data_IF_936862776567
#
_entry.id   IF_936862776567
#
_cell.length_a   1.000
_cell.length_b   1.000
_cell.length_c   1.000
_cell.angle_alpha   90.00
_cell.angle_beta   90.00
_cell.angle_gamma   90.00
#
_symmetry.space_group_name_H-M   'P 1'
#
loop_
_entity.id
_entity.type
_entity.pdbx_description
1 polymer ?
#
# COMPACT_ATOMS: atom_id res chain seq x y z
N UNK A 1 -9.64 37.61 -15.52
CA UNK A 1 -9.84 36.14 -14.57
C UNK A 1 -9.73 34.76 -14.56
N UNK A 2 -10.25 34.76 -16.13
CA UNK A 2 -9.86 32.93 -16.46
C UNK A 2 -8.73 32.31 -16.15
N UNK A 3 -7.31 33.42 -16.49
CA UNK A 3 -5.80 32.88 -16.04
C UNK A 3 -5.71 32.72 -14.59
N UNK A 4 -6.29 32.92 -13.15
CA UNK A 4 -5.67 32.44 -12.36
C UNK A 4 -6.75 31.12 -11.70
N UNK A 5 -7.76 30.49 -12.65
CA UNK A 5 -8.48 29.32 -12.45
C UNK A 5 -7.98 28.58 -13.35
N UNK A 6 -7.36 28.84 -14.55
CA UNK A 6 -6.82 27.96 -15.47
C UNK A 6 -5.28 27.50 -14.56
N UNK A 7 -4.35 28.59 -14.22
CA UNK A 7 -3.37 28.42 -13.70
C UNK A 7 -3.63 26.78 -11.97
N UNK A 8 -4.58 27.16 -11.40
CA UNK A 8 -4.88 26.03 -10.48
C UNK A 8 -5.17 25.01 -11.39
N UNK A 9 -6.06 24.78 -11.75
CA UNK A 9 -5.95 23.70 -13.19
C UNK A 9 -4.50 23.06 -13.51
N UNK A 10 -3.66 23.89 -14.40
CA UNK A 10 -2.70 23.56 -14.54
C UNK A 10 -1.60 22.56 -13.32
N UNK A 11 -2.02 23.64 -12.12
CA UNK A 11 -1.21 23.12 -11.27
C UNK A 11 -1.86 21.76 -10.84
N UNK A 12 -3.07 21.43 -10.30
CA UNK A 12 -3.29 20.02 -10.07
C UNK A 12 -2.66 19.09 -11.28
N UNK A 13 -3.57 19.79 -12.20
CA UNK A 13 -2.60 18.84 -13.27
C UNK A 13 -1.17 18.39 -13.62
N UNK A 14 -0.18 19.00 -12.58
CA UNK A 14 1.05 18.73 -12.41
C UNK A 14 0.90 17.05 -11.79
N UNK A 15 0.20 16.45 -11.26
CA UNK A 15 -0.12 15.58 -10.61
C UNK A 15 -0.04 14.80 -11.25
N UNK A 16 -0.32 14.49 -13.17
CA UNK A 16 -0.33 13.60 -14.37
C UNK A 16 1.28 13.51 -14.80
N UNK A 17 1.82 12.27 -15.14
CA UNK A 17 2.92 12.37 -15.75
C UNK A 17 3.24 13.39 -17.04
N UNK A 18 4.64 13.90 -17.06
CA UNK A 18 4.80 14.69 -18.24
C UNK A 18 3.97 14.35 -19.53
N UNK A 19 4.20 13.54 -19.90
CA UNK A 19 4.08 12.83 -21.60
C UNK A 19 2.33 12.99 -21.75
N UNK A 20 2.07 12.74 -20.50
CA UNK A 20 0.30 12.97 -20.48
C UNK A 20 0.20 14.33 -20.65
N UNK A 21 0.38 15.08 -19.80
CA UNK A 21 0.13 16.44 -20.28
C UNK A 21 -0.05 17.28 -21.19
N UNK A 22 1.64 16.92 -21.91
CA UNK A 22 1.73 17.73 -23.00
C UNK A 22 0.60 17.12 -24.09
N UNK A 23 0.17 15.49 -24.20
CA UNK A 23 -0.85 15.17 -24.84
C UNK A 23 -2.35 15.46 -24.66
N UNK A 24 -2.82 15.76 -23.43
CA UNK A 24 -3.97 15.80 -23.23
C UNK A 24 -4.57 17.12 -22.17
N UNK A 25 -3.08 17.64 -21.77
CA UNK A 25 -3.39 18.56 -20.32
C UNK A 25 -4.55 19.99 -21.34
N UNK A 26 -4.00 20.33 -22.10
CA UNK A 26 -5.00 21.94 -22.69
C UNK A 26 -6.44 21.06 -22.66
N UNK A 27 -6.57 19.93 -23.14
CA UNK A 27 -7.85 19.19 -23.43
C UNK A 27 -8.55 19.04 -22.81
N UNK A 28 -8.49 18.83 -21.58
CA UNK A 28 -8.74 18.71 -19.98
C UNK A 28 -9.18 20.08 -19.72
N UNK A 29 -7.66 21.01 -19.77
CA UNK A 29 -8.38 22.43 -19.07
C UNK A 29 -9.51 23.11 -20.21
N UNK A 30 -9.62 22.80 -21.11
CA UNK A 30 -10.35 23.34 -21.96
C UNK A 30 -11.92 23.40 -21.64
N UNK A 31 -11.84 21.76 -21.55
CA UNK A 31 -13.14 21.18 -21.04
C UNK A 31 -13.30 21.44 -19.55
N UNK A 32 -12.76 21.37 -19.04
CA UNK A 32 -12.69 22.41 -17.47
C UNK A 32 -13.28 23.78 -16.94
N UNK A 33 -12.84 24.59 -17.94
CA UNK A 33 -13.14 25.93 -18.45
C UNK A 33 -14.55 26.19 -18.92
N UNK A 34 -14.78 25.15 -20.36
CA UNK A 34 -16.06 25.02 -20.77
C UNK A 34 -16.93 25.23 -19.85
N UNK A 35 -16.66 23.98 -18.80
CA UNK A 35 -17.72 23.61 -17.80
C UNK A 35 -17.88 24.49 -16.66
N UNK A 36 -16.73 25.33 -16.15
CA UNK A 36 -17.07 26.78 -14.96
C UNK A 36 -17.89 27.79 -15.95
N UNK A 37 -16.83 28.49 -17.07
CA UNK A 37 -18.29 28.96 -18.15
C UNK A 37 -19.61 28.84 -18.25
N UNK A 38 -19.97 27.74 -18.68
CA UNK A 38 -21.74 27.23 -18.38
C UNK A 38 -21.89 27.35 -17.04
N UNK A 39 -21.32 27.05 -16.12
CA UNK A 39 -22.29 27.13 -15.10
C UNK A 39 -21.99 28.89 -14.30
N UNK A 40 -21.78 29.45 -14.94
CA UNK A 40 -21.39 31.20 -14.84
C UNK A 40 -20.42 31.09 -12.99
N UNK A 41 -19.18 30.43 -13.40
CA UNK A 41 -18.77 29.97 -12.32
C UNK A 41 -17.08 30.86 -12.03
N UNK A 42 -16.80 31.75 -11.65
CA UNK A 42 -15.62 32.75 -11.26
C UNK A 42 -14.75 31.82 -10.59
N UNK A 43 -14.83 30.56 -9.95
CA UNK A 43 -13.78 29.67 -8.84
C UNK A 43 -13.90 28.37 -9.06
N UNK A 44 -13.01 27.74 -8.99
CA UNK A 44 -12.54 26.45 -8.98
C UNK A 44 -13.30 25.65 -7.81
N UNK A 45 -13.82 24.88 -7.89
CA UNK A 45 -14.42 23.61 -6.90
C UNK A 45 -13.50 23.03 -6.44
N UNK A 46 -12.86 23.10 -5.25
CA UNK A 46 -12.44 22.08 -4.13
C UNK A 46 -12.47 20.84 -4.82
N UNK A 47 -13.56 20.01 -4.84
CA UNK A 47 -13.52 18.08 -5.26
C UNK A 47 -13.38 18.42 -6.76
N UNK A 48 -12.85 18.87 -8.13
CA UNK A 48 -12.94 19.00 -9.15
C UNK A 48 -11.06 18.86 -8.89
N UNK A 49 -10.83 19.73 -8.27
CA UNK A 49 -8.90 19.83 -7.86
C UNK A 49 -9.05 18.52 -7.20
N UNK A 50 -9.40 17.94 -5.97
CA UNK A 50 -8.53 16.56 -5.45
C UNK A 50 -8.85 15.90 -6.54
N UNK A 51 -10.42 15.54 -7.47
CA UNK A 51 -10.19 14.76 -8.21
C UNK A 51 -9.44 14.70 -9.56
N UNK A 52 -8.53 15.68 -9.72
CA UNK A 52 -7.26 15.67 -11.08
C UNK A 52 -6.02 15.07 -9.86
N UNK A 53 -6.37 15.51 -8.90
CA UNK A 53 -4.57 15.18 -8.22
C UNK A 53 -4.89 13.78 -7.86
N UNK A 54 -6.00 12.85 -7.50
CA UNK A 54 -6.27 11.52 -7.00
C UNK A 54 -6.03 10.87 -8.60
N UNK A 55 -6.75 11.46 -9.74
CA UNK A 55 -6.48 10.83 -11.04
C UNK A 55 -4.98 10.87 -11.51
N UNK A 56 -4.25 11.66 -11.22
CA UNK A 56 -3.11 12.18 -11.86
C UNK A 56 -1.97 11.18 -11.06
N UNK A 57 -2.21 10.78 -9.86
CA UNK A 57 -2.04 10.11 -9.00
C UNK A 57 -2.00 8.73 -9.10
N UNK A 58 -2.89 8.15 -9.67
CA UNK A 58 -3.74 6.73 -10.06
C UNK A 58 -3.18 6.39 -11.23
N UNK A 59 -2.65 7.72 -12.28
CA UNK A 59 -2.32 7.69 -13.83
C UNK A 59 -1.36 6.80 -13.91
N UNK A 60 0.27 8.03 -12.64
CA UNK A 60 1.37 7.41 -12.63
C UNK A 60 1.50 5.97 -11.48
N UNK A 61 0.66 5.65 -10.56
CA UNK A 61 0.45 4.10 -10.14
C UNK A 61 0.60 3.50 -11.27
N UNK A 62 -0.60 3.34 -11.91
CA UNK A 62 -0.49 2.55 -13.46
C UNK A 62 0.39 2.19 -14.15
N UNK A 63 1.38 3.11 -14.38
CA UNK A 63 1.86 2.47 -15.00
C UNK A 63 2.93 2.03 -14.59
N UNK A 64 3.12 1.72 -13.36
CA UNK A 64 4.12 1.08 -12.40
C UNK A 64 3.80 -0.35 -12.11
N UNK A 65 2.15 -0.26 -11.52
CA UNK A 65 1.83 -1.76 -11.10
C UNK A 65 0.47 -1.55 -11.79
N UNK A 66 -0.05 -2.56 -12.88
CA UNK A 66 -0.88 -2.70 -13.37
C UNK A 66 -2.42 -3.04 -12.62
N UNK A 67 -3.18 -2.63 -13.27
CA UNK A 67 -4.96 -2.92 -12.93
C UNK A 67 -4.77 -4.06 -11.96
N UNK A 68 -4.83 -5.57 -12.57
CA UNK A 68 -4.47 -6.42 -12.08
C UNK A 68 -3.84 -7.30 -10.65
N UNK A 69 -2.63 -6.69 -10.85
CA UNK A 69 -1.77 -6.55 -9.64
C UNK A 69 -2.50 -5.83 -8.40
N UNK A 70 -2.63 -4.59 -8.88
CA UNK A 70 -3.59 -3.49 -7.78
C UNK A 70 -4.35 -4.20 -7.05
N UNK A 71 -5.40 -4.67 -7.99
CA UNK A 71 -6.48 -5.50 -7.41
C UNK A 71 -6.45 -6.71 -6.43
N UNK A 72 -5.18 -7.45 -6.97
CA UNK A 72 -5.24 -8.07 -5.77
C UNK A 72 -4.00 -8.03 -4.68
N UNK A 73 -3.46 -6.91 -4.61
CA UNK A 73 -2.57 -6.31 -3.63
C UNK A 73 -3.99 -5.62 -2.65
N UNK A 74 -5.05 -5.04 -3.31
CA UNK A 74 -6.22 -4.65 -2.88
C UNK A 74 -6.65 -6.15 -2.15
N UNK A 75 -7.29 -6.90 -2.85
CA UNK A 75 -7.82 -8.32 -1.99
C UNK A 75 -6.59 -8.94 -0.66
N UNK A 76 -5.25 -8.73 -0.47
CA UNK A 76 -4.55 -9.40 -0.24
C UNK A 76 -4.93 -8.30 1.45
N UNK A 77 -4.53 -6.68 1.11
CA UNK A 77 -5.01 -5.86 2.16
C UNK A 77 -6.07 -6.10 3.04
N UNK A 78 -7.00 -6.54 2.20
CA UNK A 78 -8.49 -6.27 2.65
C UNK A 78 -8.76 -7.63 3.59
N UNK A 79 -8.30 -8.57 2.82
CA UNK A 79 -8.44 -10.03 3.95
C UNK A 79 -7.44 -10.02 4.63
N UNK A 80 -5.87 -9.80 4.80
CA UNK A 80 -5.20 -9.48 5.86
C UNK A 80 -5.58 -8.46 6.64
N UNK A 81 -5.59 -7.29 6.45
CA UNK A 81 -6.41 -6.21 7.47
C UNK A 81 -7.28 -6.73 8.26
N UNK A 82 -8.58 -6.96 7.22
CA UNK A 82 -10.09 -7.37 8.43
C UNK A 82 -9.39 -8.77 9.27
N UNK A 83 -8.75 -9.74 9.24
CA UNK A 83 -8.20 -10.66 9.90
C UNK A 83 -7.37 -10.24 11.16
N UNK A 84 -6.29 -9.55 11.20
CA UNK A 84 -5.39 -8.82 12.04
C UNK A 84 -6.47 -7.32 12.61
N UNK A 85 -7.32 -6.99 12.36
CA UNK A 85 -8.74 -6.38 12.67
C UNK A 85 -9.12 -7.12 14.08
N UNK A 86 -10.13 -8.43 13.52
CA UNK A 86 -10.72 -9.50 14.17
C UNK A 86 -9.40 -9.65 15.73
N UNK A 87 -8.31 -9.92 14.88
CA UNK A 87 -7.33 -10.42 16.45
C UNK A 87 -7.47 -9.57 17.04
N UNK A 88 -7.04 -8.09 16.89
CA UNK A 88 -6.50 -7.14 17.48
C UNK A 88 -7.54 -6.82 18.08
N UNK A 89 -9.04 -6.44 17.80
CA UNK A 89 -10.28 -6.28 18.55
C UNK A 89 -10.24 -7.47 19.67
N UNK A 90 -9.89 -8.53 19.13
CA UNK A 90 -10.51 -9.87 20.52
C UNK A 90 -9.35 -9.74 21.42
N UNK A 91 -8.08 -10.13 20.58
CA UNK A 91 -7.23 -10.13 21.71
C UNK A 91 -6.31 -8.72 22.64
N UNK A 92 -6.31 -7.53 22.06
CA UNK A 92 -5.86 -6.53 22.32
C UNK A 92 -6.31 -5.25 22.67
N UNK A 93 -7.99 -5.31 22.71
CA UNK A 93 -8.85 -4.83 22.87
C UNK A 93 -10.25 -4.91 23.82
N UNK A 94 -10.61 -6.27 23.59
CA UNK A 94 -11.74 -6.60 24.34
C UNK A 94 -10.98 -7.47 25.13
N UNK A 95 -10.54 -8.70 25.07
CA UNK A 95 -10.01 -9.65 26.01
C UNK A 95 -10.57 -10.00 26.21
N UNK A 96 -11.63 -10.94 26.53
CA UNK A 96 -12.93 -10.65 27.66
C UNK A 96 -12.80 -12.03 28.33
N UNK A 97 -10.96 -12.79 28.15
CA UNK A 97 -10.80 -13.37 29.36
C UNK A 97 -10.11 -12.88 30.58
N UNK A 98 -9.53 -11.35 30.24
CA UNK A 98 -8.72 -10.69 31.02
C UNK A 98 -9.57 -10.24 31.58
N UNK A 99 -9.62 -9.79 33.49
CA UNK A 99 -9.77 -8.68 33.90
C UNK A 99 -9.24 -7.45 34.33
N UNK A 100 -9.95 -6.90 33.24
CA UNK A 100 -9.19 -5.88 32.78
C UNK A 100 -9.51 -4.15 33.88
N UNK A 101 -10.53 -4.90 34.48
CA UNK A 101 -11.18 -4.02 36.05
C UNK A 101 -9.65 -4.44 36.79
N UNK A 102 -8.86 -5.29 36.74
CA UNK A 102 -7.72 -5.58 37.71
C UNK A 102 -6.51 -5.40 36.84
N UNK A 103 -6.54 -5.48 35.92
CA UNK A 103 -5.14 -5.30 34.97
C UNK A 103 -4.74 -4.25 34.73
N UNK A 104 -6.05 -3.10 34.41
CA UNK A 104 -5.63 -1.47 33.58
C UNK A 104 -6.65 -0.39 34.24
N UNK A 105 -7.33 -1.18 35.38
CA UNK A 105 -8.37 0.29 35.89
C UNK A 105 -7.77 1.78 36.63
N UNK A 106 -6.51 1.16 37.16
CA UNK A 106 -5.66 2.61 37.73
C UNK A 106 -4.63 2.76 36.99
N UNK A 107 -4.37 2.31 35.95
CA UNK A 107 -3.64 2.96 34.97
C UNK A 107 -4.43 3.65 33.68
N UNK A 108 -5.50 3.29 33.06
CA UNK A 108 -5.54 4.15 32.22
C UNK A 108 -7.28 3.99 32.37
N UNK A 109 -8.07 5.04 31.22
CA UNK A 109 -9.27 5.05 31.25
C UNK A 109 -9.56 4.01 30.31
N UNK A 110 -10.49 3.37 30.40
CA UNK A 110 -11.12 1.92 29.38
C UNK A 110 -12.17 2.70 28.88
N UNK A 111 -12.50 2.13 27.39
CA UNK A 111 -13.31 2.16 26.32
C UNK A 111 -14.98 1.87 26.27
N UNK A 112 -15.32 1.79 27.56
CA UNK A 112 -16.62 1.07 28.21
C UNK A 112 -16.46 -0.45 27.92
N UNK A 113 -16.51 -1.38 27.64
CA UNK A 113 -15.99 -3.14 27.45
C UNK A 113 -14.56 -3.28 27.26
N UNK A 114 -14.40 -2.16 26.32
CA UNK A 114 -12.77 -2.12 25.93
C UNK A 114 -11.88 -1.52 26.56
N UNK A 115 -10.47 -2.08 26.72
CA UNK A 115 -9.02 -1.37 27.35
C UNK A 115 -8.92 -0.39 26.04
N UNK A 116 -9.25 -0.23 24.87
CA UNK A 116 -8.60 1.10 24.68
C UNK A 116 -10.00 1.25 22.82
N UNK A 117 -10.16 2.23 22.69
CA UNK A 117 -11.02 2.57 20.98
C UNK A 117 -10.28 2.03 19.99
N UNK A 118 -9.32 1.50 20.13
CA UNK A 118 -8.86 0.57 19.15
C UNK A 118 -10.36 -0.18 18.42
N UNK A 119 -11.33 -0.76 18.95
CA UNK A 119 -12.73 -0.98 18.53
C UNK A 119 -13.18 -0.50 17.58
N UNK A 120 -13.31 0.74 17.09
CA UNK A 120 -13.45 1.83 16.41
C UNK A 120 -13.00 1.48 14.82
N UNK A 121 -11.89 1.24 14.70
CA UNK A 121 -10.60 0.97 14.12
C UNK A 121 -10.96 -0.11 13.46
N UNK A 122 -11.30 -1.21 14.52
CA UNK A 122 -10.95 -2.89 13.93
C UNK A 122 -12.35 -3.11 13.73
N UNK A 123 -13.53 -2.36 14.59
CA UNK A 123 -14.96 -3.03 13.69
C UNK A 123 -15.18 -2.11 12.58
N UNK A 124 -14.84 -1.34 11.68
CA UNK A 124 -14.63 -0.88 10.51
C UNK A 124 -13.89 -1.53 9.33
N UNK A 125 -12.70 -2.18 9.27
CA UNK A 125 -12.15 -3.30 9.08
C UNK A 125 -12.96 -4.55 8.78
N UNK A 126 -13.75 -5.41 10.06
CA UNK A 126 -14.48 -6.28 10.24
C UNK A 126 -15.82 -5.73 9.10
N UNK A 127 -16.46 -4.63 9.36
CA UNK A 127 -17.39 -4.58 8.10
C UNK A 127 -17.34 -4.47 6.97
N UNK A 128 -15.80 -3.76 6.64
CA UNK A 128 -15.26 -3.65 5.39
C UNK A 128 -15.01 -5.05 4.73
N UNK A 129 -14.95 -6.19 5.67
CA UNK A 129 -14.71 -7.47 5.15
C UNK A 129 -15.56 -7.90 4.75
N UNK A 130 -17.07 -7.49 5.28
CA UNK A 130 -18.31 -7.81 5.06
C UNK A 130 -18.48 -7.47 3.51
N UNK A 131 -18.55 -6.33 3.58
CA UNK A 131 -18.80 -5.34 2.51
C UNK A 131 -18.45 -6.20 1.19
N UNK A 132 -16.87 -6.35 1.12
CA UNK A 132 -16.09 -6.95 -0.04
C UNK A 132 -16.88 -8.64 0.32
N UNK A 133 -17.00 -9.28 0.66
CA UNK A 133 -17.66 -10.87 1.00
C UNK A 133 -19.05 -10.40 0.21
N UNK A 134 -20.04 -9.86 0.85
CA UNK A 134 -20.90 -9.09 0.06
C UNK A 134 -21.00 -8.43 -1.73
N UNK A 135 -19.83 -8.11 -2.03
CA UNK A 135 -19.38 -7.92 -3.40
C UNK A 135 -19.78 -6.46 -3.42
N UNK A 136 -20.01 -5.57 -2.32
CA UNK A 136 -20.38 -3.94 -2.29
C UNK A 136 -19.67 -2.95 -2.15
N UNK A 137 -18.97 -3.08 -3.42
CA UNK A 137 -17.99 -2.21 -3.89
C UNK A 137 -17.72 -0.90 -3.34
N UNK A 138 -18.89 0.26 -3.69
CA UNK A 138 -19.17 1.61 -2.73
C UNK A 138 -19.12 1.36 -1.46
N UNK A 139 -19.95 1.00 -0.62
CA UNK A 139 -20.24 0.28 0.46
C UNK A 139 -18.50 0.45 1.07
N UNK A 140 -17.98 -0.22 0.62
CA UNK A 140 -16.47 -1.07 0.93
C UNK A 140 -15.74 0.42 1.04
N UNK A 141 -15.76 0.76 -0.51
CA UNK A 141 -14.91 1.96 -0.54
C UNK A 141 -14.74 3.29 0.85
N UNK A 142 -16.33 3.60 1.10
CA UNK A 142 -16.85 4.05 2.37
C UNK A 142 -15.89 3.79 3.44
N UNK A 143 -15.82 2.32 3.82
CA UNK A 143 -15.43 2.15 4.60
C UNK A 143 -14.57 2.07 4.64
N UNK A 144 -13.18 2.09 3.79
CA UNK A 144 -12.25 2.29 3.64
C UNK A 144 -11.46 3.33 3.72
N UNK A 145 -12.14 4.16 3.17
CA UNK A 145 -11.82 5.51 3.53
C UNK A 145 -12.09 6.51 5.02
N UNK A 146 -12.81 5.56 5.52
CA UNK A 146 -13.10 5.90 6.95
C UNK A 146 -11.91 5.23 7.54
N UNK A 147 -11.51 4.19 7.48
CA UNK A 147 -10.23 3.43 7.74
C UNK A 147 -9.30 3.56 8.06
N UNK A 148 -8.88 4.89 6.85
CA UNK A 148 -8.09 5.62 6.49
C UNK A 148 -8.17 6.70 7.60
N UNK A 149 -8.99 7.56 7.87
CA UNK A 149 -9.38 8.73 7.91
C UNK A 149 -9.40 8.34 10.27
N UNK A 150 -9.93 7.13 10.11
CA UNK A 150 -9.91 7.09 11.85
C UNK A 150 -8.36 6.78 12.63
N UNK A 151 -7.21 6.32 12.04
CA UNK A 151 -6.12 6.15 12.62
C UNK A 151 -5.33 7.81 12.82
N UNK A 152 -6.07 8.35 12.10
CA UNK A 152 -5.30 10.04 12.00
C UNK A 152 -6.34 10.74 13.18
N UNK A 153 -7.36 10.71 13.16
CA UNK A 153 -7.79 11.08 13.83
C UNK A 153 -7.98 10.27 15.55
N UNK A 154 -7.61 9.19 15.65
CA UNK A 154 -7.28 8.89 16.84
C UNK A 154 -5.50 9.04 17.31
N UNK A 155 -4.89 9.44 16.39
CA UNK A 155 -3.76 9.40 16.68
C UNK A 155 -3.67 11.49 17.09
N UNK A 156 -4.36 12.27 16.46
CA UNK A 156 -4.42 13.77 16.79
C UNK A 156 -5.31 13.96 18.20
N UNK A 157 -6.37 13.29 18.51
CA UNK A 157 -6.78 13.18 19.71
C UNK A 157 -5.81 13.11 20.86
N UNK A 158 -5.64 11.63 20.89
CA UNK A 158 -4.20 11.62 21.69
C UNK A 158 -3.27 12.61 21.99
N UNK A 159 -2.87 13.03 20.57
CA UNK A 159 -1.86 14.47 20.76
C UNK A 159 -2.45 15.44 21.37
N UNK A 160 -3.52 15.81 21.33
CA UNK A 160 -4.43 16.84 22.11
C UNK A 160 -4.59 16.87 23.81
N UNK A 161 -4.18 15.12 23.86
CA UNK A 161 -4.59 14.80 25.48
C UNK A 161 -3.63 14.76 26.03
N UNK A 162 -2.31 15.46 25.33
CA UNK A 162 -0.83 14.89 26.19
C UNK A 162 0.13 13.31 26.19
N UNK A 163 -0.38 12.78 24.89
CA UNK A 163 -0.01 11.71 24.80
C UNK A 163 -0.04 10.95 26.27
N UNK A 164 -1.14 11.23 27.25
CA UNK A 164 -1.22 10.09 28.17
C UNK A 164 -2.07 8.91 27.62
N UNK A 165 -2.79 8.95 27.10
CA UNK A 165 -3.73 7.70 26.81
C UNK A 165 -3.28 6.56 25.47
N UNK A 166 -3.46 5.39 26.15
CA UNK A 166 -3.20 3.99 25.99
C UNK A 166 -3.91 3.53 24.65
N UNK A 167 -3.85 4.17 23.52
CA UNK A 167 -4.57 4.18 22.84
C UNK A 167 -3.94 3.29 21.45
N UNK A 168 -4.43 2.77 20.78
CA UNK A 168 -3.56 1.58 19.52
C UNK A 168 -1.99 2.29 19.39
N UNK A 169 -1.27 1.39 19.16
CA UNK A 169 0.13 1.62 19.02
C UNK A 169 0.69 2.63 17.88
N UNK A 170 1.27 3.81 17.89
CA UNK A 170 1.29 4.31 16.65
C UNK A 170 1.80 3.84 15.35
N UNK A 171 2.26 2.51 15.42
CA UNK A 171 2.76 1.19 14.57
C UNK A 171 1.07 0.98 13.98
N UNK A 172 0.35 -0.20 14.78
CA UNK A 172 -0.63 -0.39 14.41
C UNK A 172 -1.57 0.75 13.62
N UNK A 173 -1.61 1.83 14.22
CA UNK A 173 -2.50 2.89 13.38
C UNK A 173 -2.15 3.10 12.14
N UNK A 174 -0.69 3.89 11.60
CA UNK A 174 0.35 3.36 10.07
C UNK A 174 0.13 2.38 9.75
N UNK A 175 0.10 1.08 10.20
CA UNK A 175 0.20 -0.35 9.75
C UNK A 175 -1.64 -0.49 8.62
N UNK A 176 -2.68 -0.36 9.62
CA UNK A 176 -4.14 0.06 9.07
C UNK A 176 -4.69 0.87 8.38
N UNK A 177 -3.69 2.26 8.32
CA UNK A 177 -3.75 3.16 7.45
C UNK A 177 -3.18 2.91 6.63
N UNK A 178 -2.07 2.47 5.95
CA UNK A 178 -1.29 1.54 4.39
C UNK A 178 -1.72 1.07 3.97
N UNK A 179 -2.28 -0.45 4.70
CA UNK A 179 -3.41 -1.64 4.10
C UNK A 179 -5.04 -0.61 3.50
N UNK A 180 -5.50 0.49 4.62
CA UNK A 180 -6.34 0.70 3.92
C UNK A 180 -6.00 1.75 2.77
N UNK A 181 -4.99 2.01 2.12
CA UNK A 181 -4.53 2.86 1.08
C UNK A 181 -4.14 1.63 -0.02
N UNK A 182 -4.11 0.98 0.34
CA UNK A 182 -3.83 -0.38 -0.34
C UNK A 182 -5.30 -1.15 -0.97
N UNK A 183 -5.99 -1.32 -0.34
CA UNK A 183 -7.42 -1.54 -0.70
C UNK A 183 -7.84 -0.62 -1.63
N UNK A 184 -7.87 0.71 -1.37
CA UNK A 184 -8.32 1.86 -2.02
C UNK A 184 -7.57 2.03 -3.25
N UNK A 185 -6.75 1.53 -3.66
CA UNK A 185 -5.64 2.11 -4.77
C UNK A 185 -6.20 0.64 -5.70
N UNK A 186 -7.19 0.18 -5.56
CA UNK A 186 -7.54 -1.43 -6.31
C UNK A 186 -8.87 -1.76 -6.13
N UNK A 187 -9.60 -2.68 -6.92
CA UNK A 187 -10.65 -3.10 -6.59
C UNK A 187 -10.43 -4.31 -5.95
N UNK A 188 -10.71 -5.05 -4.70
CA UNK A 188 -10.96 -5.85 -4.61
C UNK A 188 -11.42 -7.64 -5.65
N UNK A 189 -10.85 -8.53 -5.72
CA UNK A 189 -11.36 -9.59 -6.40
C UNK A 189 -12.05 -10.33 -5.30
N UNK A 190 -12.49 -11.26 -6.70
CA UNK A 190 -13.97 -12.69 -6.10
C UNK A 190 -13.65 -12.91 -4.53
N UNK A 191 -14.98 -12.40 -4.38
CA UNK A 191 -15.74 -13.09 -2.43
C UNK A 191 -14.84 -14.38 -2.26
N UNK A 192 -14.73 -15.20 -2.97
CA UNK A 192 -13.88 -16.37 -3.02
C UNK A 192 -12.35 -16.40 -2.45
N UNK A 193 -11.22 -15.12 -3.26
CA UNK A 193 -10.18 -14.93 -2.93
C UNK A 193 -9.97 -14.32 -1.83
N UNK A 194 -11.21 -13.54 -1.15
CA UNK A 194 -10.98 -12.49 0.05
C UNK A 194 -11.09 -13.69 1.18
N UNK A 195 -11.94 -14.50 1.24
CA UNK A 195 -12.34 -15.62 1.90
C UNK A 195 -11.44 -16.50 2.06
N UNK A 196 -10.79 -16.70 1.06
CA UNK A 196 -9.54 -17.44 1.46
C UNK A 196 -7.94 -17.18 1.82
N UNK A 197 -7.72 -15.74 1.76
CA UNK A 197 -6.88 -14.98 1.93
C UNK A 197 -7.02 -15.01 3.32
N UNK A 198 -8.12 -14.38 3.71
CA UNK A 198 -8.58 -14.37 5.22
C UNK A 198 -8.47 -15.83 6.26
N UNK A 199 -8.76 -16.71 5.48
CA UNK A 199 -8.98 -18.11 6.36
C UNK A 199 -6.88 -18.48 6.06
N UNK A 200 -6.35 -18.15 5.29
CA UNK A 200 -5.34 -18.36 5.38
C UNK A 200 -4.17 -17.48 6.33
N UNK A 201 -4.86 -16.26 6.53
CA UNK A 201 -4.18 -15.23 7.41
C UNK A 201 -4.44 -15.49 9.15
N UNK A 202 -5.31 -15.93 9.04
CA UNK A 202 -5.98 -16.55 10.38
C UNK A 202 -5.69 -17.44 10.93
N UNK A 203 -5.07 -18.46 9.83
CA UNK A 203 -4.34 -19.74 10.34
C UNK A 203 -2.84 -19.42 10.81
N UNK A 204 -2.25 -17.88 10.21
CA UNK A 204 -0.76 -17.83 10.56
C UNK A 204 -1.06 -17.19 11.68
N UNK A 205 -2.26 -15.83 11.93
CA UNK A 205 -2.43 -15.29 13.28
C UNK A 205 -2.15 -16.40 14.18
N UNK A 206 -2.86 -17.65 14.24
CA UNK A 206 -3.29 -18.42 15.26
C UNK A 206 -2.18 -19.02 15.52
N UNK A 207 -1.11 -19.68 14.37
CA UNK A 207 -0.14 -20.17 15.05
C UNK A 207 0.52 -19.35 15.57
N UNK A 208 0.91 -17.80 15.21
CA UNK A 208 1.66 -16.88 15.71
C UNK A 208 1.20 -16.69 17.37
N UNK A 209 0.49 -16.73 17.65
CA UNK A 209 -0.24 -15.89 18.70
C UNK A 209 -0.02 -17.39 19.85
N UNK A 210 -0.48 -18.68 19.69
CA UNK A 210 -0.47 -19.81 20.13
C UNK A 210 1.16 -20.20 20.39
N UNK A 211 1.66 -19.72 19.31
CA UNK A 211 3.37 -19.86 19.75
C UNK A 211 3.99 -19.16 20.54
N UNK A 212 3.21 -18.17 21.25
CA UNK A 212 3.67 -17.04 21.61
C UNK A 212 3.05 -16.98 22.77
N UNK A 213 1.85 -18.27 23.26
CA UNK A 213 1.30 -18.14 24.76
C UNK A 213 0.90 -17.34 24.71
N UNK A 214 -0.18 -16.59 23.79
CA UNK A 214 -0.92 -15.43 24.26
C UNK A 214 -2.54 -15.90 24.69
N UNK A 215 -2.84 -17.34 24.24
CA UNK A 215 -4.09 -17.88 24.89
C UNK A 215 -4.10 -17.90 26.59
N UNK A 216 -2.92 -18.15 26.98
CA UNK A 216 -2.67 -18.22 28.35
C UNK A 216 -1.92 -16.55 29.78
N UNK A 217 -1.93 -16.17 28.50
CA UNK A 217 -1.37 -14.22 28.86
C UNK A 217 -2.69 -14.17 29.65
N UNK A 218 -2.21 -13.00 30.69
CA UNK A 218 -3.07 -11.58 31.18
C UNK A 218 -3.02 -10.65 30.26
N UNK A 219 -3.75 -9.63 30.05
CA UNK A 219 -4.52 -8.72 28.99
C UNK A 219 -2.57 -8.26 28.22
N UNK A 220 -3.06 -8.26 27.09
CA UNK A 220 -1.79 -8.39 25.99
C UNK A 220 -2.06 -6.85 25.22
N UNK A 221 -0.95 -5.90 25.45
CA UNK A 221 -1.06 -4.52 24.86
C UNK A 221 -0.72 -4.98 23.59
N UNK A 222 -1.28 -4.08 22.50
CA UNK A 222 -0.94 -4.26 21.24
C UNK A 222 0.20 -3.79 20.44
N UNK A 223 0.74 -3.27 21.37
CA UNK A 223 2.23 -2.94 21.25
C UNK A 223 3.13 -4.24 21.60
N UNK A 224 3.02 -5.03 22.34
CA UNK A 224 3.34 -6.93 22.67
C UNK A 224 3.92 -7.60 21.02
N UNK A 225 2.23 -7.03 19.83
CA UNK A 225 2.92 -7.91 18.69
C UNK A 225 3.87 -7.23 18.06
N UNK A 226 4.00 -6.00 18.49
CA UNK A 226 5.27 -5.36 17.54
C UNK A 226 6.80 -5.59 17.94
N UNK A 227 6.60 -5.78 19.56
CA UNK A 227 7.95 -5.88 19.78
C UNK A 227 8.21 -7.16 20.56
N UNK A 228 7.37 -8.35 20.55
CA UNK A 228 7.51 -9.14 20.45
C UNK A 228 7.01 -10.41 19.21
N UNK A 229 5.67 -10.35 18.93
CA UNK A 229 5.24 -11.00 17.74
C UNK A 229 5.88 -11.27 16.76
N UNK A 230 5.83 -10.10 16.50
CA UNK A 230 5.97 -9.58 14.87
C UNK A 230 7.94 -8.44 15.39
N UNK A 231 8.66 -9.06 15.73
CA UNK A 231 9.51 -8.39 16.33
C UNK A 231 10.76 -7.80 14.91
N UNK A 232 11.13 -7.25 15.13
CA UNK A 232 11.94 -6.30 14.28
C UNK A 232 12.82 -7.54 13.42
N UNK A 233 13.33 -8.92 13.78
CA UNK A 233 14.38 -9.54 12.91
C UNK A 233 12.99 -10.78 12.30
N UNK A 234 12.13 -11.10 12.94
CA UNK A 234 11.12 -11.81 12.32
C UNK A 234 10.66 -10.88 10.56
N UNK A 235 10.29 -9.73 11.15
CA UNK A 235 9.55 -8.54 9.92
C UNK A 235 10.61 -8.66 8.40
N UNK A 236 11.84 -8.58 9.18
CA UNK A 236 12.41 -8.19 8.59
C UNK A 236 13.42 -9.30 7.69
N UNK A 237 13.46 -11.00 8.05
CA UNK A 237 13.09 -11.84 7.84
C UNK A 237 12.07 -12.37 6.74
N UNK A 238 10.72 -11.82 7.42
CA UNK A 238 9.77 -12.39 6.48
C UNK A 238 10.07 -10.92 5.11
N UNK A 239 10.24 -10.25 4.82
CA UNK A 239 10.63 -8.63 4.50
C UNK A 239 11.46 -9.64 3.30
N UNK A 240 13.03 -10.00 3.58
CA UNK A 240 13.99 -10.79 2.93
C UNK A 240 13.25 -12.14 2.07
N UNK A 241 12.40 -12.62 2.66
CA UNK A 241 11.50 -14.24 2.13
C UNK A 241 10.93 -13.39 1.17
N UNK A 242 9.91 -12.72 1.06
CA UNK A 242 9.04 -11.90 0.34
C UNK A 242 9.71 -11.01 -0.70
N UNK A 243 10.94 -10.87 -0.66
CA UNK A 243 11.73 -10.06 -1.95
C UNK A 243 12.29 -10.91 -2.86
N UNK A 244 13.14 -11.86 -1.79
CA UNK A 244 13.46 -13.44 -2.53
C UNK A 244 12.53 -13.53 -3.77
N UNK A 245 11.29 -14.41 -3.00
CA UNK A 245 9.98 -14.66 -3.95
C UNK A 245 9.84 -14.25 -5.35
N UNK A 246 9.56 -12.73 -4.93
CA UNK A 246 9.23 -11.57 -5.69
C UNK A 246 10.45 -11.80 -6.85
N UNK A 247 11.62 -11.70 -6.43
CA UNK A 247 12.95 -12.17 -7.65
C UNK A 247 12.67 -13.12 -8.34
N UNK A 248 12.55 -14.39 -7.75
CA UNK A 248 12.22 -15.53 -8.15
C UNK A 248 11.01 -15.49 -8.54
N UNK A 249 9.72 -15.37 -8.74
CA UNK A 249 8.43 -14.71 -10.01
C UNK A 249 8.98 -13.69 -10.90
N UNK A 250 10.05 -12.89 -10.22
CA UNK A 250 10.19 -12.24 -11.75
C UNK A 250 10.93 -12.94 -12.96
N UNK A 251 12.21 -13.46 -12.37
CA UNK A 251 12.57 -14.40 -13.45
C UNK A 251 11.77 -15.64 -13.88
N UNK A 252 10.99 -16.10 -13.23
CA UNK A 252 10.34 -17.19 -13.91
C UNK A 252 8.74 -16.36 -14.80
N UNK A 253 9.39 -15.28 -15.22
CA UNK A 253 8.39 -14.72 -15.80
C UNK A 253 6.41 -14.04 -15.39
N UNK A 254 6.68 -14.64 -14.34
CA UNK A 254 5.52 -14.22 -13.39
C UNK A 254 5.22 -12.86 -12.85
N UNK A 255 4.90 -11.76 -13.49
CA UNK A 255 5.59 -10.34 -12.96
C UNK A 255 4.18 -10.17 -12.34
N UNK A 256 3.13 -10.38 -12.68
CA UNK A 256 1.61 -10.53 -11.75
C UNK A 256 1.92 -10.66 -10.36
N UNK A 257 2.41 -11.56 -10.22
CA UNK A 257 2.80 -12.32 -9.01
C UNK A 257 4.06 -11.64 -8.00
N UNK A 258 4.69 -11.25 -8.82
CA UNK A 258 5.92 -10.76 -8.32
C UNK A 258 5.50 -8.88 -7.70
N UNK A 259 4.67 -8.76 -8.37
CA UNK A 259 4.56 -7.60 -7.96
C UNK A 259 3.42 -7.00 -6.90
N UNK A 260 2.87 -8.91 -6.69
CA UNK A 260 1.85 -8.70 -5.79
C UNK A 260 2.50 -8.68 -4.64
N UNK A 261 3.73 -9.82 -4.48
CA UNK A 261 4.16 -9.94 -3.22
C UNK A 261 4.82 -8.73 -2.71
N UNK A 262 5.57 -7.65 -4.02
CA UNK A 262 6.21 -7.04 -3.57
C UNK A 262 5.02 -5.57 -2.79
N UNK A 263 3.79 -5.26 -3.67
CA UNK A 263 2.58 -4.78 -3.32
C UNK A 263 2.37 -4.92 -1.36
N UNK A 264 1.85 -6.27 -1.08
CA UNK A 264 1.57 -6.78 -0.04
C UNK A 264 2.83 -6.07 1.04
N UNK A 265 4.48 -6.54 0.78
CA UNK A 265 5.60 -6.42 1.90
C UNK A 265 5.80 -4.97 1.88
N UNK A 266 4.97 -3.57 1.33
CA UNK A 266 5.22 -2.42 1.62
C UNK A 266 4.51 -1.67 2.84
N UNK A 267 3.28 -1.70 3.23
CA UNK A 267 2.91 -2.13 4.50
C UNK A 267 3.77 -2.52 5.59
N UNK A 268 4.48 -3.65 5.65
CA UNK A 268 5.40 -4.21 6.51
C UNK A 268 6.80 -3.44 6.76
N UNK A 269 7.38 -3.55 5.68
CA UNK A 269 8.33 -2.72 4.75
C UNK A 269 8.87 -1.31 5.99
N UNK A 270 7.78 -0.89 5.23
CA UNK A 270 7.45 1.02 6.11
C UNK A 270 7.15 1.00 7.37
N UNK A 271 6.20 0.11 8.11
CA UNK A 271 6.54 -0.14 9.47
C UNK A 271 7.37 -0.49 9.84
N UNK A 272 8.42 -1.71 9.81
CA UNK A 272 10.06 -2.25 10.02
C UNK A 272 10.58 -0.64 9.95
N UNK A 273 10.78 -0.66 8.80
CA UNK A 273 11.76 0.79 8.85
C UNK A 273 11.39 1.89 10.04
N UNK A 274 10.26 2.22 10.17
CA UNK A 274 9.45 3.86 11.33
C UNK A 274 10.09 2.77 12.37
N UNK A 275 10.00 1.68 12.99
CA UNK A 275 10.21 0.78 14.14
C UNK A 275 11.97 1.14 14.14
N UNK A 276 12.04 0.68 13.49
CA UNK A 276 14.20 0.62 13.37
C UNK A 276 14.51 1.78 13.93
N UNK A 277 14.15 3.22 13.07
CA UNK A 277 14.25 4.41 13.52
C UNK A 277 13.92 5.07 14.94
N UNK A 278 12.92 4.45 15.19
CA UNK A 278 12.81 5.24 17.28
C UNK A 278 13.71 4.17 17.72
N UNK A 279 14.10 2.81 17.46
CA UNK A 279 14.52 2.12 18.60
C UNK A 279 16.05 2.14 18.61
N UNK A 280 16.76 1.92 17.57
CA UNK A 280 18.18 2.43 17.27
C UNK A 280 18.85 2.52 16.06
N UNK A 281 19.50 3.37 16.02
CA UNK A 281 20.46 3.24 14.72
C UNK A 281 21.18 2.24 14.13
N UNK A 282 21.48 0.98 14.92
CA UNK A 282 22.16 -0.27 14.27
C UNK A 282 20.78 -0.92 13.78
N UNK A 283 19.34 -1.15 13.91
CA UNK A 283 18.31 -1.57 13.79
C UNK A 283 18.22 -0.82 12.21
N UNK A 284 18.46 0.34 12.31
CA UNK A 284 17.84 1.31 11.04
C UNK A 284 19.14 1.55 10.10
N UNK A 285 20.26 1.12 10.19
CA UNK A 285 21.48 0.68 9.29
C UNK A 285 21.27 -0.75 8.62
N UNK A 286 20.81 -1.88 9.38
CA UNK A 286 20.36 -3.22 9.21
C UNK A 286 19.10 -3.44 7.94
N UNK A 287 17.72 -2.61 8.17
CA UNK A 287 16.77 -2.45 7.67
C UNK A 287 17.11 -1.85 6.24
N UNK A 288 17.88 -0.78 6.39
CA UNK A 288 18.62 0.12 5.24
C UNK A 288 19.36 -0.63 4.13
N UNK A 289 20.82 -1.41 4.94
CA UNK A 289 21.54 -2.64 3.96
C UNK A 289 20.23 -3.18 3.33
N UNK A 290 19.49 -4.05 3.77
CA UNK A 290 18.21 -5.32 3.04
C UNK A 290 17.59 -4.70 2.52
N UNK A 291 16.99 -3.33 2.33
CA UNK A 291 16.43 -2.43 1.04
C UNK A 291 17.46 -2.27 0.08
N UNK A 292 18.27 -1.39 0.20
CA UNK A 292 19.34 -1.04 -0.96
C UNK A 292 19.88 -2.82 -1.33
N UNK A 293 20.22 -4.07 -1.21
CA UNK A 293 20.45 -4.76 -1.51
C UNK A 293 19.22 -5.77 -2.19
N UNK A 294 18.02 -5.59 -1.90
CA UNK A 294 16.44 -5.66 -2.54
C UNK A 294 16.42 -4.93 -3.76
N UNK A 295 17.08 -3.71 -3.67
CA UNK A 295 16.54 -2.66 -4.56
C UNK A 295 17.88 -2.86 -5.84
N UNK A 296 18.90 -3.39 -5.67
CA UNK A 296 20.14 -3.89 -6.32
C UNK A 296 19.97 -5.08 -6.88
N UNK A 297 19.52 -5.86 -6.19
CA UNK A 297 18.76 -6.58 -6.88
C UNK A 297 17.78 -7.06 -7.71
N UNK A 298 17.04 -6.19 -7.54
CA UNK A 298 15.73 -5.92 -8.40
C UNK A 298 16.00 -5.25 -10.29
N UNK A 299 16.92 -4.15 -9.68
CA UNK A 299 17.55 -3.35 -10.60
C UNK A 299 18.55 -4.32 -11.77
N UNK A 300 19.03 -5.15 -11.46
CA UNK A 300 19.84 -6.04 -11.98
C UNK A 300 19.00 -7.02 -12.60
N UNK A 301 18.44 -7.74 -12.12
CA UNK A 301 17.16 -8.39 -12.77
C UNK A 301 16.35 -7.65 -13.69
N UNK A 302 16.33 -6.28 -13.34
CA UNK A 302 15.67 -5.55 -14.39
C UNK A 302 16.23 -5.41 -15.92
N UNK A 303 17.99 -4.99 -15.60
CA UNK A 303 18.76 -4.70 -16.76
C UNK A 303 19.35 -6.27 -17.08
N UNK A 304 19.77 -7.16 -16.52
CA UNK A 304 19.06 -8.59 -17.30
C UNK A 304 17.95 -9.21 -18.18
N UNK A 305 16.92 -8.49 -18.09
CA UNK A 305 16.25 -9.02 -18.20
C UNK A 305 16.04 -7.71 -19.98
N UNK A 306 16.14 -6.99 -19.74
CA UNK A 306 16.39 -5.87 -20.88
C UNK A 306 17.28 -6.59 -21.93
N UNK A 307 18.57 -6.78 -21.64
CA UNK A 307 19.56 -7.16 -22.47
C UNK A 307 19.48 -8.38 -23.10
N UNK A 308 18.47 -9.15 -22.40
CA UNK A 308 18.16 -10.59 -22.81
C UNK A 308 16.81 -10.39 -24.12
N UNK A 309 16.39 -9.36 -24.08
CA UNK A 309 15.17 -8.41 -25.07
C UNK A 309 15.83 -8.61 -25.97
N UNK A 310 16.50 -6.97 -26.29
CA UNK A 310 17.28 -7.13 -27.52
C UNK A 310 17.87 -8.02 -28.41
N UNK A 311 18.32 -9.31 -28.06
CA UNK A 311 18.62 -9.88 -29.06
C UNK A 311 20.29 -9.96 -29.13
N UNK A 312 21.37 -10.50 -29.39
CA UNK A 312 22.40 -10.76 -30.13
C UNK A 312 21.54 -9.20 -31.79
N UNK A 313 22.29 -8.29 -32.20
CA UNK A 313 21.81 -7.70 -33.09
C UNK A 313 22.30 -8.24 -34.49
N UNK A 314 21.16 -8.12 -35.36
CA UNK A 314 21.18 -9.23 -36.32
C UNK A 314 21.86 -9.61 -37.00
N UNK A 315 22.81 -10.73 -37.12
CA UNK A 315 24.19 -11.12 -38.05
C UNK A 315 24.20 -10.62 -39.18
N UNK A 316 23.35 -10.35 -39.83
CA UNK A 316 22.99 -9.57 -41.44
C UNK A 316 23.28 -7.94 -41.23
N UNK A 317 23.79 -7.55 -39.69
CA UNK A 317 24.47 -5.55 -39.86
C UNK A 317 25.83 -5.85 -39.61
N UNK A 318 26.77 -7.07 -39.85
CA UNK A 318 27.49 -7.19 -39.89
C UNK A 318 27.87 -7.46 -41.56
N UNK A 319 27.00 -7.69 -42.52
CA UNK A 319 27.06 -7.84 -43.86
C UNK A 319 27.35 -6.50 -44.82
N UNK A 320 26.54 -5.71 -44.41
CA UNK A 320 26.19 -4.74 -45.38
C UNK A 320 27.83 -3.14 -44.35
N UNK A 321 28.24 -3.49 -43.55
CA UNK A 321 29.92 -3.07 -43.16
C UNK A 321 30.68 -3.24 -44.11
N UNK A 322 30.82 -4.49 -45.37
CA UNK A 322 31.80 -4.16 -45.76
C UNK A 322 32.17 -3.09 -47.12
N UNK A 323 33.22 -1.94 -46.59
CA UNK A 323 33.56 -0.99 -47.89
C UNK A 323 34.38 -1.44 -49.01
N UNK A 324 33.55 -1.75 -49.80
CA UNK A 324 33.83 -2.29 -50.95
C UNK A 324 33.42 -2.48 -52.59
N UNK A 325 32.21 -2.65 -52.58
CA UNK A 325 30.76 -2.83 -53.40
C UNK A 325 30.53 -1.61 -54.01
N UNK A 326 31.57 -1.08 -55.13
CA UNK A 326 31.66 0.16 -55.94
C UNK A 326 30.67 -0.49 -57.15
N UNK A 327 28.89 0.08 -56.95
CA UNK A 327 28.29 -0.19 -57.84
C UNK A 327 28.94 0.46 -59.17
N UNK A 328 29.25 -0.30 -60.17
CA UNK A 328 29.06 0.33 -61.70
C UNK A 328 28.08 0.70 -62.07
N UNK A 329 27.83 1.44 -61.93
CA UNK A 329 26.18 1.89 -62.46
C UNK A 329 26.41 1.87 -64.09
N UNK A 330 26.00 1.13 -65.13
CA UNK A 330 26.12 0.67 -66.46
C UNK A 330 24.87 1.02 -67.05
N UNK A 331 24.28 2.48 -67.52
CA UNK A 331 23.24 2.99 -68.11
C UNK A 331 23.88 3.83 -68.89
N UNK A 332 24.23 3.79 -70.12
CA UNK A 332 24.62 4.99 -70.93
C UNK A 332 24.61 3.71 -71.99
N UNK A 333 23.08 3.83 -72.93
CA UNK A 333 23.13 3.59 -74.43
C UNK A 333 21.76 4.34 -74.37
#
# INVERSE_FOLDING_TARGET
MTDAMEQRYRRALRWYPRKWREEQGDVVISTLLAVADGEDRTTTRLPELLNLVATGIATRVGRVVPARARDRISTVALGSGAVLAVVFLIVHTWSPWADLSIDIADAFPTFGPFANPGVLLYGIWVVGLVFGLLAWNRALQYTMIAAAIVPMTLRLVNHLQGDTWPGPATTTLGFFLLLAFCVLAGTPASPSRIAVIAAVTLAAAYIVYAMNGVPEAHYVDDRYFWSGMAWSYGVVLMIFVGLMAAIFLGIARQRELALLVLGALVPWAIIAYAGAFRSDAWNTLGVTCLVIVAAGIALAGRLAIRRSRQGPPPENAKVNARPGATVWNSTNW
#
